data_IF_735451243320
#
_entry.id   IF_735451243320
#
_cell.length_a   1.000
_cell.length_b   1.000
_cell.length_c   1.000
_cell.angle_alpha   90.00
_cell.angle_beta   90.00
_cell.angle_gamma   90.00
#
_symmetry.space_group_name_H-M   'P 1'
#
loop_
_entity.id
_entity.type
_entity.pdbx_description
1 polymer ?
#
# COMPACT_ATOMS: atom_id res chain seq x y z
N UNK A 1 42.06 -18.59 -39.91
CA UNK A 1 41.14 -19.75 -40.52
C UNK A 1 40.70 -19.69 -38.93
N UNK A 2 39.07 -19.99 -38.62
CA UNK A 2 37.71 -19.30 -39.53
C UNK A 2 37.14 -18.18 -38.78
N UNK A 3 36.57 -17.16 -39.67
CA UNK A 3 35.71 -16.47 -39.21
C UNK A 3 34.16 -17.23 -39.44
N UNK A 4 33.40 -16.84 -38.34
CA UNK A 4 31.84 -17.31 -39.17
C UNK A 4 31.10 -16.44 -39.12
N UNK A 5 30.06 -16.29 -39.99
CA UNK A 5 29.83 -15.07 -40.44
C UNK A 5 28.22 -15.33 -39.92
N UNK A 6 27.59 -13.68 -39.68
CA UNK A 6 26.06 -14.11 -39.47
C UNK A 6 24.88 -13.67 -40.65
N UNK A 7 24.30 -14.88 -41.11
CA UNK A 7 23.88 -15.40 -42.03
C UNK A 7 22.34 -14.27 -41.54
N UNK A 8 21.75 -13.33 -41.76
CA UNK A 8 20.11 -12.69 -42.26
C UNK A 8 19.21 -13.89 -42.97
N UNK A 9 18.16 -14.23 -41.75
CA UNK A 9 17.13 -15.16 -42.12
C UNK A 9 15.97 -14.34 -42.32
N UNK A 10 15.43 -13.64 -43.70
CA UNK A 10 14.46 -12.86 -43.76
C UNK A 10 13.35 -13.99 -44.08
N UNK A 11 12.62 -14.22 -43.21
CA UNK A 11 11.28 -14.97 -43.53
C UNK A 11 9.75 -14.51 -44.37
N UNK A 12 9.65 -14.46 -45.56
CA UNK A 12 8.28 -13.71 -45.48
C UNK A 12 7.52 -15.02 -45.53
N UNK A 13 6.88 -14.18 -45.09
CA UNK A 13 5.33 -14.94 -44.46
C UNK A 13 3.71 -15.10 -45.79
N UNK A 14 3.49 -15.85 -46.18
CA UNK A 14 2.50 -16.20 -47.28
C UNK A 14 1.50 -15.35 -46.89
N UNK A 15 0.71 -14.76 -47.82
CA UNK A 15 -0.41 -14.24 -47.51
C UNK A 15 -1.58 -14.95 -48.36
N UNK A 16 -2.59 -15.00 -47.26
CA UNK A 16 -4.19 -16.07 -47.43
C UNK A 16 -4.63 -15.18 -48.08
N UNK A 17 -5.81 -15.83 -49.09
CA UNK A 17 -6.99 -15.14 -49.73
C UNK A 17 -8.13 -14.97 -48.69
N UNK A 18 -9.04 -13.81 -49.12
CA UNK A 18 -9.58 -13.11 -47.98
C UNK A 18 -10.86 -13.54 -47.58
N UNK A 19 -11.51 -13.77 -46.67
CA UNK A 19 -12.78 -14.05 -45.93
C UNK A 19 -14.10 -12.30 -46.24
N UNK A 20 -15.17 -13.10 -46.86
CA UNK A 20 -15.91 -11.78 -47.13
C UNK A 20 -16.69 -10.96 -46.12
N UNK A 21 -16.88 -9.69 -46.22
CA UNK A 21 -17.18 -8.87 -45.39
C UNK A 21 -18.90 -8.98 -44.96
N UNK A 22 -19.40 -8.77 -43.66
CA UNK A 22 -20.52 -9.12 -43.12
C UNK A 22 -21.49 -8.00 -43.63
N UNK A 23 -22.68 -8.96 -44.17
CA UNK A 23 -23.64 -7.61 -44.47
C UNK A 23 -24.45 -6.65 -43.31
N UNK A 24 -24.96 -6.05 -44.11
CA UNK A 24 -25.32 -4.68 -42.88
C UNK A 24 -26.91 -5.26 -43.19
N UNK A 25 -27.17 -6.10 -42.35
CA UNK A 25 -29.12 -6.41 -41.49
C UNK A 25 -28.84 -7.05 -40.49
N UNK A 26 -28.78 -6.68 -39.47
CA UNK A 26 -29.42 -6.51 -38.28
C UNK A 26 -29.42 -5.82 -37.16
N UNK A 27 -29.90 -5.03 -37.18
CA UNK A 27 -30.10 -4.00 -35.75
C UNK A 27 -31.62 -4.52 -35.39
N UNK A 28 -31.47 -5.29 -34.19
CA UNK A 28 -32.22 -4.65 -32.78
C UNK A 28 -31.76 -5.73 -31.99
N UNK A 29 -32.09 -5.28 -30.65
CA UNK A 29 -32.68 -5.95 -29.24
C UNK A 29 -31.58 -7.13 -28.59
N UNK A 30 -30.37 -6.31 -27.94
CA UNK A 30 -30.20 -6.68 -26.87
C UNK A 30 -29.06 -5.22 -26.03
N UNK A 31 -30.33 -4.63 -25.18
CA UNK A 31 -29.98 -4.03 -24.28
C UNK A 31 -28.93 -4.59 -22.54
N UNK A 32 -27.77 -4.66 -23.01
CA UNK A 32 -26.84 -4.71 -21.80
C UNK A 32 -26.80 -3.21 -21.29
N UNK A 33 -27.47 -2.71 -19.90
CA UNK A 33 -27.38 -1.75 -19.65
C UNK A 33 -25.67 -2.10 -18.74
N UNK A 34 -24.68 -1.25 -19.06
CA UNK A 34 -23.50 -1.58 -18.44
C UNK A 34 -24.02 -0.98 -16.99
N UNK A 35 -23.79 -1.72 -15.89
CA UNK A 35 -23.54 -1.36 -14.66
C UNK A 35 -22.50 -0.48 -14.42
N UNK A 36 -23.45 1.16 -14.29
CA UNK A 36 -22.56 2.05 -13.88
C UNK A 36 -21.79 2.24 -12.81
N UNK A 37 -20.17 2.09 -13.17
CA UNK A 37 -19.11 1.95 -12.39
C UNK A 37 -19.77 3.13 -11.04
N UNK A 38 -19.68 2.66 -9.69
CA UNK A 38 -19.49 3.56 -8.53
C UNK A 38 -18.49 4.63 -9.03
N UNK A 39 -19.20 5.96 -8.72
CA UNK A 39 -18.59 7.14 -8.69
C UNK A 39 -17.17 7.27 -8.46
N UNK A 40 -15.99 6.94 -8.66
CA UNK A 40 -14.69 7.28 -7.75
C UNK A 40 -14.61 8.71 -7.05
N UNK A 41 -14.46 8.16 -5.95
CA UNK A 41 -14.40 9.31 -5.06
C UNK A 41 -13.44 10.30 -5.62
N UNK A 42 -13.25 11.59 -5.83
CA UNK A 42 -12.57 12.32 -5.82
C UNK A 42 -11.55 12.16 -5.28
N UNK A 43 -10.49 12.87 -5.37
CA UNK A 43 -8.93 12.83 -4.67
C UNK A 43 -9.06 13.98 -3.61
N UNK A 44 -9.89 15.37 -3.63
CA UNK A 44 -10.17 15.48 -2.86
C UNK A 44 -10.85 15.59 -1.74
N UNK A 45 -11.82 13.91 -2.07
CA UNK A 45 -13.03 13.50 -1.02
C UNK A 45 -12.07 12.60 -0.07
N UNK A 46 -11.04 12.17 -0.58
CA UNK A 46 -9.49 11.40 0.81
C UNK A 46 -8.99 12.39 1.55
N UNK A 47 -8.21 13.63 1.16
CA UNK A 47 -7.69 14.16 2.09
C UNK A 47 -9.00 15.20 3.23
N UNK A 48 -9.74 15.22 2.65
CA UNK A 48 -11.16 15.99 3.56
C UNK A 48 -11.36 14.69 4.66
N UNK A 49 -11.45 13.72 4.52
CA UNK A 49 -12.37 12.32 5.53
C UNK A 49 -10.85 11.58 6.15
N UNK A 50 -9.26 12.41 5.62
CA UNK A 50 -8.08 11.11 6.33
C UNK A 50 -7.74 12.41 7.17
N UNK A 51 -8.33 13.88 6.96
CA UNK A 51 -8.26 14.72 7.82
C UNK A 51 -9.26 14.78 9.32
N UNK A 52 -10.48 14.52 8.69
CA UNK A 52 -11.44 14.65 9.82
C UNK A 52 -11.81 13.11 10.72
N UNK A 53 -10.66 11.76 10.36
CA UNK A 53 -10.36 11.09 10.93
C UNK A 53 -9.35 11.41 11.89
N UNK A 54 -8.11 11.89 11.43
CA UNK A 54 -7.00 12.40 12.50
C UNK A 54 -7.94 13.73 13.12
N UNK A 55 -8.50 14.38 13.25
CA UNK A 55 -9.03 14.96 14.36
C UNK A 55 -10.10 14.23 15.49
N UNK A 56 -10.74 13.19 14.98
CA UNK A 56 -11.50 12.18 16.00
C UNK A 56 -10.53 11.49 16.47
N UNK A 57 -9.70 10.84 15.95
CA UNK A 57 -8.43 10.41 16.43
C UNK A 57 -7.29 10.73 17.90
N UNK A 58 -7.26 11.86 17.35
CA UNK A 58 -6.82 13.07 18.35
C UNK A 58 -7.82 13.07 19.89
N UNK A 59 -8.86 13.21 19.64
CA UNK A 59 -9.48 13.53 20.76
C UNK A 59 -10.09 11.89 21.48
N UNK A 60 -9.63 10.90 20.68
CA UNK A 60 -10.15 9.09 21.25
C UNK A 60 -9.50 9.35 22.36
N UNK A 61 -7.58 9.61 22.06
CA UNK A 61 -6.99 9.50 23.67
C UNK A 61 -5.91 10.92 23.73
N UNK A 62 -5.38 11.03 24.84
CA UNK A 62 -4.88 12.64 25.00
C UNK A 62 -3.63 12.52 24.23
N UNK A 63 -2.70 10.82 24.66
CA UNK A 63 -1.50 9.94 23.74
C UNK A 63 -1.65 10.76 22.02
N UNK A 64 -2.81 10.34 21.71
CA UNK A 64 -3.00 10.83 20.28
C UNK A 64 -3.01 12.22 19.56
N UNK A 65 -3.29 12.85 20.40
CA UNK A 65 -3.95 14.51 20.79
C UNK A 65 -2.73 15.44 19.38
N UNK A 66 -1.59 15.05 20.20
CA UNK A 66 0.01 15.71 19.52
C UNK A 66 0.26 15.06 18.38
N UNK A 67 0.51 13.90 18.11
CA UNK A 67 0.66 13.70 16.50
C UNK A 67 -0.51 13.56 15.67
N UNK A 68 -1.80 13.91 16.17
CA UNK A 68 -3.11 13.85 14.67
C UNK A 68 -2.75 15.08 14.46
N UNK A 69 -2.85 16.43 15.63
CA UNK A 69 -2.97 17.71 15.36
C UNK A 69 -1.68 18.18 13.84
N UNK A 70 -0.81 17.29 14.25
CA UNK A 70 0.61 17.35 13.23
C UNK A 70 0.15 16.76 11.97
N UNK A 71 -0.34 15.55 12.33
CA UNK A 71 -0.67 15.03 10.52
C UNK A 71 -1.84 15.59 10.22
N UNK A 72 -2.84 16.20 10.83
CA UNK A 72 -3.95 16.98 10.55
C UNK A 72 -3.42 18.58 9.10
N UNK A 73 -2.80 19.05 10.13
CA UNK A 73 -1.70 20.38 9.70
C UNK A 73 -0.82 19.76 8.08
N UNK A 74 -0.19 18.56 7.82
CA UNK A 74 1.05 19.03 7.23
C UNK A 74 -0.01 18.08 5.95
N UNK A 75 -1.35 17.70 6.38
CA UNK A 75 -2.38 16.84 5.57
C UNK A 75 -2.75 17.99 4.48
N UNK A 76 -3.27 19.01 5.21
CA UNK A 76 -3.87 20.55 4.60
C UNK A 76 -2.25 20.91 3.70
N UNK A 77 -1.35 20.76 3.57
CA UNK A 77 -0.54 21.54 3.07
C UNK A 77 0.18 20.18 1.85
N UNK A 78 -0.30 19.17 1.75
CA UNK A 78 0.15 17.93 1.02
C UNK A 78 -0.01 18.54 -0.39
N UNK A 79 0.64 17.95 -1.70
CA UNK A 79 0.17 19.17 -2.98
C UNK A 79 -0.15 17.40 -3.92
N UNK A 80 -0.79 17.60 -4.61
CA UNK A 80 -1.27 16.26 -5.18
C UNK A 80 -0.69 15.93 -6.75
N UNK A 81 -0.42 14.92 -7.00
CA UNK A 81 0.51 14.50 -8.02
C UNK A 81 -0.85 13.57 -9.06
N UNK A 82 -0.98 14.23 -10.26
CA UNK A 82 -1.70 13.62 -11.44
C UNK A 82 -0.95 12.27 -12.04
N UNK A 83 0.01 12.72 -12.97
CA UNK A 83 0.77 12.43 -13.58
C UNK A 83 1.85 11.80 -12.98
N UNK A 84 1.47 10.18 -12.58
CA UNK A 84 2.46 8.95 -12.40
C UNK A 84 2.76 8.18 -12.64
N UNK A 85 4.20 7.17 -12.84
CA UNK A 85 4.19 6.22 -13.72
C UNK A 85 3.38 5.15 -13.00
N UNK A 86 2.79 4.05 -14.01
CA UNK A 86 2.06 2.88 -13.88
C UNK A 86 2.54 2.44 -12.58
N UNK A 87 1.28 2.24 -11.75
CA UNK A 87 1.83 2.34 -10.22
C UNK A 87 2.17 0.04 -10.02
N UNK A 88 3.16 -0.52 -9.23
CA UNK A 88 3.32 -1.49 -9.47
C UNK A 88 2.28 -2.38 -8.74
N UNK A 89 2.28 -4.12 -8.23
CA UNK A 89 1.42 -4.54 -7.50
C UNK A 89 2.49 -5.29 -6.57
N UNK A 90 1.59 -6.38 -6.09
CA UNK A 90 2.62 -7.15 -4.88
C UNK A 90 1.98 -8.98 -4.95
N UNK A 91 2.60 -10.07 -4.91
CA UNK A 91 1.92 -11.26 -4.97
C UNK A 91 0.89 -10.97 -3.94
N UNK A 92 1.37 -10.82 -2.47
CA UNK A 92 0.67 -11.07 -0.94
C UNK A 92 -0.83 -9.93 -2.05
N UNK A 93 -0.84 -8.51 -2.64
CA UNK A 93 -1.71 -7.97 -2.62
C UNK A 93 -2.72 -8.65 -3.74
N UNK A 94 -2.35 -9.00 -4.90
CA UNK A 94 -3.46 -9.67 -5.45
C UNK A 94 -3.89 -10.67 -4.80
N UNK A 95 -3.80 -11.71 -3.64
CA UNK A 95 -4.40 -12.73 -2.96
C UNK A 95 -4.92 -12.39 -2.28
N UNK A 96 -4.31 -11.09 -1.35
CA UNK A 96 -5.39 -11.10 0.03
C UNK A 96 -5.81 -9.50 0.11
N UNK A 97 -5.75 -8.71 -0.71
CA UNK A 97 -5.78 -7.31 -0.72
C UNK A 97 -8.06 -7.25 -0.97
N UNK A 98 -8.41 -8.50 -1.54
CA UNK A 98 -10.23 -7.77 -1.65
C UNK A 98 -10.82 -8.53 -0.67
N UNK A 99 -10.13 -9.74 -0.27
CA UNK A 99 -10.81 -10.64 1.23
C UNK A 99 -10.30 -9.59 2.29
N UNK A 100 -9.21 -8.97 2.12
CA UNK A 100 -9.28 -7.74 3.59
C UNK A 100 -9.78 -6.71 3.72
N UNK A 101 -10.24 -6.09 2.07
CA UNK A 101 -11.44 -5.12 1.81
C UNK A 101 -12.60 -5.20 2.22
N UNK A 102 -13.15 -6.74 1.58
CA UNK A 102 -14.77 -7.30 2.26
C UNK A 102 -14.52 -7.01 3.72
N UNK A 103 -13.41 -7.72 4.32
CA UNK A 103 -13.33 -7.60 5.84
C UNK A 103 -13.63 -6.35 6.67
N UNK A 104 -12.83 -5.65 6.07
CA UNK A 104 -12.54 -3.83 6.19
C UNK A 104 -14.01 -3.01 6.76
N UNK A 105 -14.98 -3.23 7.79
CA UNK A 105 -16.39 -2.53 7.81
C UNK A 105 -15.98 -1.68 8.46
N UNK A 106 -14.75 -1.21 9.46
CA UNK A 106 -14.94 0.11 10.23
C UNK A 106 -14.14 1.37 9.07
N UNK A 107 -14.18 2.41 9.80
CA UNK A 107 -13.41 3.79 9.08
C UNK A 107 -12.81 3.69 8.58
N UNK A 108 -11.41 3.29 9.24
CA UNK A 108 -10.42 2.83 8.33
C UNK A 108 -10.40 2.07 6.68
N UNK A 109 -11.21 1.46 7.18
CA UNK A 109 -11.61 0.43 5.54
C UNK A 109 -12.30 1.51 4.91
N UNK A 110 -13.46 2.21 5.30
CA UNK A 110 -13.77 3.60 4.03
C UNK A 110 -12.52 3.98 3.79
N UNK A 111 -11.46 4.57 4.52
CA UNK A 111 -10.16 5.46 4.10
C UNK A 111 -10.20 4.29 2.67
N UNK A 112 -9.64 3.42 3.17
CA UNK A 112 -8.91 2.50 2.36
C UNK A 112 -9.01 2.49 0.91
N UNK A 113 -10.50 2.12 0.97
CA UNK A 113 -11.35 1.79 -0.08
C UNK A 113 -11.60 3.37 -1.39
N UNK A 114 -11.81 4.24 -0.84
CA UNK A 114 -11.43 5.56 -1.57
C UNK A 114 -10.21 5.74 -1.96
N UNK A 115 -9.22 5.21 -2.01
CA UNK A 115 -7.47 5.50 -2.05
C UNK A 115 -6.70 4.51 -2.78
N UNK A 116 -7.47 3.20 -2.41
CA UNK A 116 -6.65 2.25 -3.00
C UNK A 116 -6.02 1.60 -4.30
N UNK A 117 -6.80 2.16 -4.91
CA UNK A 117 -6.79 1.65 -6.55
C UNK A 117 -6.20 2.86 -7.15
N UNK A 118 -5.27 4.03 -6.52
CA UNK A 118 -4.53 5.03 -6.97
C UNK A 118 -3.18 5.16 -6.05
N UNK A 119 -2.62 3.83 -5.37
CA UNK A 119 -1.20 3.47 -5.16
C UNK A 119 -0.59 2.34 -5.55
N UNK A 120 0.50 2.48 -5.23
CA UNK A 120 1.01 1.32 -5.63
C UNK A 120 2.10 0.45 -4.88
N UNK A 121 2.19 -1.08 -4.61
CA UNK A 121 2.76 -1.53 -3.51
C UNK A 121 3.94 -2.26 -3.78
N UNK A 122 4.57 -2.11 -2.57
CA UNK A 122 6.50 -2.42 -2.67
C UNK A 122 6.50 -3.30 -1.67
N UNK A 123 7.67 -4.01 -1.84
CA UNK A 123 8.20 -4.93 -0.69
C UNK A 123 8.93 -3.97 -0.13
N UNK A 124 9.58 -3.77 1.23
CA UNK A 124 10.78 -3.35 1.72
C UNK A 124 12.26 -3.95 1.80
N UNK A 125 12.84 -3.38 2.19
CA UNK A 125 14.04 -4.35 2.35
C UNK A 125 14.99 -4.85 1.39
N UNK A 126 15.49 -4.55 0.21
CA UNK A 126 15.80 -4.78 -0.31
C UNK A 126 17.43 -5.45 -0.58
N UNK A 127 17.89 -4.89 0.51
CA UNK A 127 19.04 -5.00 1.35
C UNK A 127 18.89 -6.32 2.21
N UNK A 128 18.20 -6.94 2.43
CA UNK A 128 18.37 -7.99 3.05
C UNK A 128 17.46 -9.27 1.98
N UNK A 129 17.80 -9.04 0.83
CA UNK A 129 17.32 -10.28 0.05
C UNK A 129 18.72 -11.10 -0.08
N UNK A 130 17.88 -12.78 -0.14
CA UNK A 130 18.89 -13.74 0.41
C UNK A 130 19.14 -14.46 2.03
N UNK A 131 18.21 -13.47 2.67
CA UNK A 131 18.15 -14.27 4.01
C UNK A 131 16.83 -14.82 4.15
N UNK A 132 16.50 -15.76 4.97
CA UNK A 132 15.84 -16.60 4.61
C UNK A 132 14.25 -16.21 5.49
N UNK A 133 14.59 -15.67 6.85
CA UNK A 133 13.15 -14.67 7.61
C UNK A 133 12.77 -13.53 6.97
N UNK A 134 13.61 -12.65 5.88
CA UNK A 134 13.35 -11.21 5.22
C UNK A 134 12.45 -11.95 3.93
N UNK A 135 13.60 -12.86 3.13
CA UNK A 135 12.16 -13.41 2.26
C UNK A 135 11.43 -13.89 2.45
N UNK A 136 11.28 -14.64 3.01
CA UNK A 136 10.37 -15.06 3.97
C UNK A 136 8.49 -13.93 4.26
N UNK A 137 9.36 -12.69 4.97
CA UNK A 137 8.36 -11.78 5.25
C UNK A 137 8.29 -10.98 4.01
N UNK A 138 8.80 -10.75 3.08
CA UNK A 138 9.17 -9.89 1.72
C UNK A 138 7.96 -10.60 0.84
N UNK A 139 8.50 -11.65 0.73
CA UNK A 139 7.29 -12.49 0.22
C UNK A 139 5.70 -12.57 0.31
N UNK A 140 5.14 -12.28 1.45
CA UNK A 140 4.18 -11.81 2.50
C UNK A 140 3.67 -10.81 2.67
N UNK A 141 5.03 -9.31 2.10
CA UNK A 141 4.10 -7.77 3.13
C UNK A 141 4.66 -7.12 2.38
N UNK A 142 3.38 -6.21 2.24
CA UNK A 142 3.66 -5.03 1.29
C UNK A 142 3.08 -3.65 1.74
N UNK A 143 3.80 -2.71 1.04
CA UNK A 143 3.46 -1.56 1.50
C UNK A 143 3.04 -0.30 0.61
N UNK A 144 2.33 0.65 0.50
CA UNK A 144 1.81 1.41 -0.03
C UNK A 144 1.79 2.98 0.01
N UNK A 145 2.90 3.84 -0.37
CA UNK A 145 2.71 5.34 -0.17
C UNK A 145 1.36 5.86 0.07
N UNK A 146 0.83 6.76 0.36
CA UNK A 146 -0.02 7.70 -0.08
C UNK A 146 -0.15 9.12 0.40
N UNK A 147 0.85 9.47 1.21
CA UNK A 147 1.75 10.47 1.33
C UNK A 147 3.22 10.23 1.31
N UNK A 148 4.11 11.15 0.88
CA UNK A 148 5.34 10.92 1.43
C UNK A 148 6.46 11.75 0.36
N UNK A 149 7.59 11.76 0.63
CA UNK A 149 8.27 12.91 -0.13
C UNK A 149 8.47 11.98 -2.11
N UNK A 150 8.64 12.88 -2.72
CA UNK A 150 9.04 12.85 -4.40
C UNK A 150 9.49 11.79 -4.51
N UNK A 151 10.55 10.84 -3.79
CA UNK A 151 10.86 9.99 -4.03
C UNK A 151 10.69 8.86 -2.88
N UNK A 152 10.37 7.85 -2.92
CA UNK A 152 9.69 7.11 -1.55
C UNK A 152 11.09 6.34 -1.32
N UNK A 153 11.74 6.53 -0.31
CA UNK A 153 13.24 5.75 0.02
C UNK A 153 13.00 4.24 0.42
N UNK A 154 12.25 3.96 0.52
CA UNK A 154 12.09 2.57 1.63
C UNK A 154 11.78 1.42 0.36
N UNK A 155 11.16 2.11 -0.52
CA UNK A 155 11.19 1.22 -2.20
C UNK A 155 12.22 1.28 -3.22
N UNK A 156 13.35 2.51 -2.84
CA UNK A 156 14.40 2.91 -3.62
C UNK A 156 13.38 3.82 -5.17
N UNK A 157 12.26 4.04 -4.69
CA UNK A 157 11.47 4.89 -6.30
C UNK A 157 10.63 4.13 -7.06
N UNK A 158 10.67 3.09 -6.68
CA UNK A 158 9.53 2.08 -7.18
C UNK A 158 7.67 1.78 -6.79
N UNK A 159 7.40 3.01 -6.25
CA UNK A 159 5.97 3.18 -6.20
C UNK A 159 5.82 4.91 -5.94
N UNK A 160 5.23 5.43 -6.37
CA UNK A 160 4.93 7.23 -6.23
C UNK A 160 3.60 7.47 -5.41
N UNK A 161 3.48 8.06 -4.47
CA UNK A 161 2.78 8.41 -3.33
C UNK A 161 1.73 9.79 -4.46
N UNK A 162 0.09 9.75 -4.62
CA UNK A 162 -0.64 10.57 -5.02
C UNK A 162 -0.52 11.46 -4.44
N UNK A 163 0.33 11.82 -3.17
CA UNK A 163 0.22 12.96 -2.55
C UNK A 163 1.91 13.66 -2.12
N UNK A 164 2.29 14.77 -2.22
CA UNK A 164 3.71 14.70 -1.89
C UNK A 164 3.90 15.63 -0.55
N UNK A 165 4.45 14.96 0.44
CA UNK A 165 4.98 16.37 1.62
C UNK A 165 6.41 15.71 2.68
N UNK A 166 7.41 16.40 2.61
CA UNK A 166 8.47 15.92 3.67
C UNK A 166 8.43 16.36 5.12
N UNK A 167 7.01 16.26 5.51
CA UNK A 167 6.53 16.23 7.18
C UNK A 167 6.09 15.13 7.35
N UNK A 168 5.00 14.49 6.98
CA UNK A 168 4.39 13.31 7.49
C UNK A 168 4.51 12.19 6.15
N UNK A 169 4.92 10.81 6.52
CA UNK A 169 4.71 9.27 5.84
C UNK A 169 3.24 8.45 5.92
N UNK A 170 2.28 8.85 4.92
CA UNK A 170 1.29 7.76 5.13
C UNK A 170 0.95 6.94 3.95
N UNK A 171 0.36 5.64 4.26
CA UNK A 171 0.03 4.26 3.36
C UNK A 171 -0.67 3.46 4.09
N UNK A 172 -0.54 2.49 3.45
CA UNK A 172 -1.05 1.20 3.48
C UNK A 172 -0.20 0.27 4.07
N UNK A 173 -0.50 -0.80 4.96
CA UNK A 173 0.13 -1.58 4.83
C UNK A 173 -0.38 -2.93 4.53
N UNK A 174 -0.32 -4.52 3.92
CA UNK A 174 -1.06 -5.63 3.89
C UNK A 174 -0.18 -6.56 4.12
N UNK A 175 -0.23 -7.57 5.14
CA UNK A 175 0.66 -8.54 5.70
C UNK A 175 -0.17 -10.00 5.22
N UNK A 176 0.36 -10.51 4.70
CA UNK A 176 -0.23 -11.62 4.53
C UNK A 176 -0.28 -12.75 5.47
N UNK A 177 -1.13 -13.78 5.46
CA UNK A 177 -1.09 -15.08 6.76
C UNK A 177 0.47 -15.91 6.89
N UNK A 178 0.04 -16.14 8.28
CA UNK A 178 1.69 -16.66 8.92
C UNK A 178 3.15 -15.89 8.13
N UNK A 179 2.89 -14.79 8.28
CA UNK A 179 3.94 -13.65 8.16
C UNK A 179 4.61 -13.04 9.38
N UNK A 180 5.71 -13.28 9.74
CA UNK A 180 6.24 -12.79 11.03
C UNK A 180 7.42 -11.30 10.43
N UNK A 181 7.03 -10.51 10.49
CA UNK A 181 7.42 -8.96 10.63
C UNK A 181 8.43 -8.63 11.86
N UNK A 182 9.59 -9.34 11.55
CA UNK A 182 10.53 -9.48 12.56
C UNK A 182 10.67 -7.68 13.31
N UNK A 183 11.20 -7.82 14.53
CA UNK A 183 11.56 -6.59 15.31
C UNK A 183 12.63 -5.94 14.70
N UNK A 184 11.55 -4.33 14.48
CA UNK A 184 12.36 -3.34 13.98
C UNK A 184 12.19 -1.96 14.69
N UNK A 185 12.85 -1.08 14.36
CA UNK A 185 13.27 0.09 14.99
C UNK A 185 13.11 1.40 14.09
N UNK A 186 13.04 2.84 14.05
CA UNK A 186 12.78 3.85 13.61
C UNK A 186 12.63 5.02 13.92
N UNK A 187 13.44 6.34 13.50
CA UNK A 187 13.51 7.89 14.42
C UNK A 187 11.57 8.13 14.50
N UNK A 188 11.32 7.56 13.56
CA UNK A 188 9.71 8.40 12.96
C UNK A 188 8.81 7.68 14.72
N UNK A 189 8.07 9.06 14.94
CA UNK A 189 6.65 8.53 15.64
C UNK A 189 5.99 8.18 14.44
N UNK A 190 4.85 6.66 15.06
CA UNK A 190 4.14 6.01 14.38
C UNK A 190 2.67 5.54 14.72
N UNK A 191 2.03 6.09 14.11
CA UNK A 191 0.46 5.43 14.31
C UNK A 191 0.01 4.56 12.91
N UNK A 192 -0.35 3.15 13.70
CA UNK A 192 -1.59 2.63 12.75
C UNK A 192 -2.19 2.41 12.79
N UNK A 193 -3.68 1.85 12.41
CA UNK A 193 -4.94 1.98 12.16
C UNK A 193 -5.04 0.58 11.79
N UNK A 194 -6.06 -0.42 12.34
CA UNK A 194 -6.41 -1.52 12.02
C UNK A 194 -7.31 -1.60 11.17
N UNK A 195 -7.23 -1.75 9.81
CA UNK A 195 -9.12 -1.96 8.82
C UNK A 195 -9.32 -3.76 8.77
N UNK A 196 -8.90 -4.29 9.56
CA UNK A 196 -8.78 -5.63 8.83
C UNK A 196 -7.73 -6.84 9.29
N UNK A 197 -8.57 -7.96 9.97
CA UNK A 197 -7.22 -9.26 10.17
C UNK A 197 -6.95 -8.26 12.13
N UNK A 198 -6.22 -9.56 12.76
CA UNK A 198 -5.63 -9.33 13.75
C UNK A 198 -4.35 -10.20 13.64
N UNK A 199 -3.29 -9.16 14.83
CA UNK A 199 -1.78 -10.14 14.63
C UNK A 199 -1.51 -9.76 16.18
N UNK A 200 -0.38 -10.36 16.51
CA UNK A 200 0.41 -10.26 17.61
C UNK A 200 1.36 -9.04 17.11
N UNK A 201 1.22 -8.43 18.18
CA UNK A 201 2.08 -6.95 17.92
C UNK A 201 2.95 -7.02 19.42
N UNK A 202 4.56 -6.67 18.76
CA UNK A 202 5.34 -6.10 19.81
C UNK A 202 5.51 -4.38 20.10
N UNK A 203 5.57 -4.26 21.57
CA UNK A 203 5.96 -2.60 21.58
C UNK A 203 6.76 -2.76 22.89
N UNK A 204 7.97 -2.65 22.61
CA UNK A 204 9.17 -3.14 23.75
C UNK A 204 9.27 -4.47 23.32
N UNK A 205 9.48 -5.03 24.70
CA UNK A 205 9.27 -6.45 25.32
C UNK A 205 7.86 -6.91 25.07
N UNK A 206 7.02 -6.03 25.60
CA UNK A 206 5.54 -6.74 25.57
C UNK A 206 4.91 -6.76 24.25
N UNK A 207 3.93 -7.96 24.43
CA UNK A 207 3.69 -8.63 23.69
C UNK A 207 1.54 -8.44 23.85
N UNK A 208 0.88 -8.01 22.58
CA UNK A 208 -0.68 -8.42 22.56
C UNK A 208 -0.95 -8.44 21.38
N UNK A 209 -2.51 -8.87 21.35
CA UNK A 209 -2.78 -9.15 19.95
C UNK A 209 -3.86 -7.86 19.82
N UNK A 210 -3.87 -8.06 18.91
CA UNK A 210 -4.67 -6.43 18.57
C UNK A 210 -5.38 -6.49 16.64
N UNK A 211 -6.79 -6.34 16.82
CA UNK A 211 -7.63 -6.61 15.98
C UNK A 211 -8.37 -5.16 15.22
N UNK A 212 -9.74 -5.14 14.25
CA UNK A 212 -9.82 -4.51 13.46
C UNK A 212 -10.41 -3.17 14.69
N UNK A 213 -10.38 -1.67 14.03
CA UNK A 213 -10.42 -0.69 14.75
C UNK A 213 -9.47 -0.50 16.35
N UNK A 214 -8.27 -1.03 16.47
CA UNK A 214 -7.54 -0.80 16.88
C UNK A 214 -6.39 -0.06 16.51
N UNK A 215 -5.77 0.48 17.26
CA UNK A 215 -4.91 2.07 16.93
C UNK A 215 -3.18 1.49 17.82
N UNK A 216 -2.38 1.49 16.83
CA UNK A 216 -0.88 0.96 17.78
C UNK A 216 -0.50 2.39 17.57
N UNK A 217 0.59 2.76 18.93
CA UNK A 217 0.77 3.83 18.59
C UNK A 217 2.64 3.86 19.10
N UNK A 218 3.51 4.06 18.33
CA UNK A 218 4.90 4.07 18.98
C UNK A 218 4.94 4.91 18.91
N UNK A 219 5.84 5.54 19.82
CA UNK A 219 7.06 6.68 20.02
C UNK A 219 7.87 6.45 19.91
N UNK A 220 8.98 7.67 18.65
CA UNK A 220 10.11 7.49 18.26
C UNK A 220 10.96 6.41 18.85
N UNK A 221 12.03 5.47 18.10
CA UNK A 221 12.56 4.65 18.74
C UNK A 221 12.03 3.08 19.24
N UNK A 222 11.06 3.51 19.32
CA UNK A 222 10.15 1.81 20.19
C UNK A 222 10.00 1.02 19.47
N UNK A 223 11.12 -0.09 19.98
CA UNK A 223 11.33 -1.76 18.97
C UNK A 223 9.83 -2.08 18.60
N UNK A 224 9.44 -2.62 17.59
CA UNK A 224 7.96 -3.16 17.54
C UNK A 224 8.45 -4.28 16.57
N UNK A 225 7.47 -5.49 16.03
CA UNK A 225 7.47 -6.32 15.26
C UNK A 225 5.75 -6.48 15.48
N UNK A 226 5.48 -7.24 14.10
CA UNK A 226 4.08 -7.42 13.85
C UNK A 226 3.87 -8.94 13.09
N UNK A 227 3.01 -10.14 13.86
CA UNK A 227 3.28 -11.29 13.33
C UNK A 227 1.73 -11.41 13.25
N UNK A 228 1.20 -12.05 11.69
CA UNK A 228 -0.30 -12.74 11.38
C UNK A 228 0.10 -14.07 11.55
N UNK A 229 -1.24 -14.56 11.76
CA UNK A 229 -1.73 -15.92 11.52
C UNK A 229 -2.62 -16.37 11.01
N UNK A 230 -3.83 -17.05 11.16
CA UNK A 230 -4.36 -17.34 9.29
C UNK A 230 -5.01 -16.55 8.26
N UNK A 231 -5.20 -15.59 9.34
CA UNK A 231 -5.79 -14.04 8.35
C UNK A 231 -4.57 -13.25 8.12
N UNK A 232 -4.95 -12.38 7.00
CA UNK A 232 -4.21 -10.94 6.55
C UNK A 232 -4.47 -9.94 7.42
N UNK A 233 -3.22 -9.09 7.58
CA UNK A 233 -3.55 -8.13 8.43
C UNK A 233 -3.60 -6.42 7.44
N UNK A 234 -4.75 -5.21 7.10
CA UNK A 234 -4.59 -4.34 6.25
C UNK A 234 -5.06 -3.19 7.12
N UNK A 235 -3.95 -2.71 7.12
CA UNK A 235 -3.81 -1.28 7.56
C UNK A 235 -3.24 0.19 7.16
N UNK A 236 -3.61 1.10 7.45
CA UNK A 236 -3.43 2.49 7.61
C UNK A 236 -2.35 2.85 8.37
N UNK A 237 -1.36 3.80 8.22
CA UNK A 237 -0.58 4.16 9.30
C UNK A 237 -0.16 5.75 8.71
N UNK A 238 0.62 6.12 9.78
CA UNK A 238 0.96 7.28 9.66
C UNK A 238 2.75 7.39 10.68
N UNK A 239 3.79 8.29 9.64
CA UNK A 239 4.85 8.61 10.56
C UNK A 239 4.27 9.94 10.76
N UNK A 240 4.72 10.50 11.51
CA UNK A 240 4.17 11.92 12.14
C UNK A 240 5.53 12.68 12.61
N UNK A 241 6.79 12.22 12.39
CA UNK A 241 7.59 12.84 12.89
C UNK A 241 9.07 12.08 11.92
N UNK A 242 9.77 12.92 11.39
CA UNK A 242 11.03 11.89 10.57
C UNK A 242 10.27 11.13 9.49
N UNK A 243 9.97 11.39 8.64
CA UNK A 243 9.24 10.89 7.39
C UNK A 243 10.12 9.99 6.05
N UNK A 244 11.52 10.49 6.36
CA UNK A 244 12.41 9.94 5.50
C UNK A 244 13.44 8.85 6.56
N UNK A 245 12.63 8.73 7.36
CA UNK A 245 13.34 7.38 8.69
C UNK A 245 13.21 6.30 7.85
N UNK A 246 14.52 5.46 8.29
CA UNK A 246 15.03 4.23 7.42
C UNK A 246 14.87 3.32 8.49
N UNK A 247 14.00 2.44 8.82
CA UNK A 247 13.82 1.19 9.27
C UNK A 247 14.90 -0.03 9.24
N UNK A 248 15.16 -0.37 10.47
CA UNK A 248 16.22 -1.14 11.12
C UNK A 248 16.00 -2.60 11.73
N UNK A 249 15.81 -3.42 10.97
CA UNK A 249 16.24 -5.27 11.12
C UNK A 249 17.17 -5.05 12.69
N UNK A 250 16.33 -5.78 13.87
CA UNK A 250 16.58 -6.05 15.42
C UNK A 250 17.35 -7.68 15.35
N UNK A 251 17.92 -8.05 15.42
CA UNK A 251 18.49 -9.79 15.62
C UNK A 251 19.29 -9.36 16.57
N UNK A 252 19.14 -10.92 17.74
CA UNK A 252 19.37 -11.19 19.11
C UNK A 252 21.02 -11.62 18.44
#
# INVERSE_FOLDING_TARGET
MPTMAWLHFSRTVPVRPGSPAPDRATQRRYGFGIPSRPMSAQPEDFLVNLRAFADAEGVRANELNRPMEILNNALGRVVSVDDRPPQPSQPVVAAHLANALDAATNAVGGLIRSIVDRVGWAAPYPEYAGESDMDAMRANYAYAPIVGGAVDVISAGSVFAPYISEEVFVGLVLQGPNCDYPSHVHKAEEVFWVAAGTADWQRGDAWRVDGPGAVIHHLSGTRHATITREEPLLMLFAWVSDPGSIPVIIRD
#
